data_IF_685356999593
#
_entry.id   IF_685356999593
#
_cell.length_a   1.000
_cell.length_b   1.000
_cell.length_c   1.000
_cell.angle_alpha   90.00
_cell.angle_beta   90.00
_cell.angle_gamma   90.00
#
_symmetry.space_group_name_H-M   'P 1'
#
loop_
_entity.id
_entity.type
_entity.pdbx_description
1 polymer ?
#
# COMPACT_ATOMS: atom_id res chain seq x y z
N UNK A 1 -9.44 2.54 8.76
CA UNK A 1 -8.84 4.02 8.73
C UNK A 1 -8.41 4.20 9.96
N UNK A 2 -9.57 4.97 10.78
CA UNK A 2 -9.47 5.51 11.62
C UNK A 2 -8.74 4.61 12.72
N UNK A 3 -9.45 3.13 12.53
CA UNK A 3 -8.64 2.70 13.78
C UNK A 3 -7.36 1.96 13.79
N UNK A 4 -7.18 2.41 12.84
CA UNK A 4 -5.30 2.49 12.36
C UNK A 4 -4.39 3.64 12.85
N UNK A 5 -5.38 4.85 12.27
CA UNK A 5 -4.87 5.78 12.86
C UNK A 5 -4.73 5.96 14.60
N UNK A 6 -5.52 5.48 15.22
CA UNK A 6 -5.52 5.69 16.83
C UNK A 6 -4.66 4.64 17.53
N UNK A 7 -4.66 3.01 16.50
CA UNK A 7 -3.36 2.46 17.04
C UNK A 7 -1.96 3.23 16.78
N UNK A 8 -1.71 3.69 15.60
CA UNK A 8 -0.58 4.24 14.71
C UNK A 8 -0.39 5.48 15.87
N UNK A 9 -0.94 6.62 16.39
CA UNK A 9 -1.07 7.73 17.02
C UNK A 9 -0.77 7.50 18.69
N UNK A 10 -1.51 6.66 19.20
CA UNK A 10 -0.94 5.82 20.41
C UNK A 10 0.65 6.24 20.86
N UNK A 11 0.58 6.05 22.45
CA UNK A 11 2.16 5.61 22.95
C UNK A 11 2.14 4.77 22.54
N UNK A 12 3.33 3.73 21.97
CA UNK A 12 4.03 2.78 21.84
C UNK A 12 5.21 2.78 23.15
N UNK A 13 5.34 1.68 23.45
CA UNK A 13 6.50 0.22 23.74
C UNK A 13 7.48 0.67 23.04
N UNK A 14 7.39 0.36 21.59
CA UNK A 14 8.43 0.14 21.16
C UNK A 14 8.38 0.45 19.40
N UNK A 15 9.39 0.82 18.37
CA UNK A 15 8.88 1.11 17.07
C UNK A 15 7.49 0.80 16.42
N UNK A 16 6.62 1.67 16.24
CA UNK A 16 5.20 1.20 15.42
C UNK A 16 5.49 0.82 14.13
N UNK A 17 5.26 -0.57 13.71
CA UNK A 17 5.71 -0.95 12.30
C UNK A 17 4.38 -1.83 11.38
N UNK A 18 3.73 -1.32 10.52
CA UNK A 18 2.89 -2.15 9.78
C UNK A 18 3.09 -2.16 8.23
N UNK A 19 2.86 -3.08 7.71
CA UNK A 19 2.62 -3.58 6.37
C UNK A 19 0.68 -3.54 6.06
N UNK A 20 0.96 -2.43 5.00
CA UNK A 20 -0.84 -2.58 4.94
C UNK A 20 -0.77 -3.72 3.31
N UNK A 21 -1.61 -4.50 3.35
CA UNK A 21 -1.65 -5.44 2.40
C UNK A 21 -2.96 -6.06 2.42
N UNK A 22 -3.24 -6.60 0.84
CA UNK A 22 -4.87 -6.79 1.09
C UNK A 22 -4.66 -6.69 -0.89
N UNK A 23 -5.93 -6.79 -1.28
CA UNK A 23 -6.68 -6.78 -2.81
C UNK A 23 -6.30 -5.45 -3.33
N UNK A 24 -6.10 -5.45 -5.17
CA UNK A 24 -5.77 -4.42 -6.18
C UNK A 24 -7.25 -3.31 -5.63
N UNK A 25 -7.09 -2.16 -5.08
CA UNK A 25 -7.97 -1.29 -5.61
C UNK A 25 -9.09 -0.99 -4.24
N UNK A 26 -8.62 -1.43 -3.44
CA UNK A 26 -9.43 -1.53 -1.89
C UNK A 26 -9.27 -0.15 -1.45
N UNK A 27 -8.23 0.45 -2.06
CA UNK A 27 -7.30 1.97 -1.03
C UNK A 27 -6.24 2.11 -0.49
N UNK A 28 -5.43 1.20 -0.27
CA UNK A 28 -4.10 1.20 0.36
C UNK A 28 -3.75 2.11 0.09
N UNK A 29 -2.96 2.89 -0.72
CA UNK A 29 -2.48 3.78 -1.29
C UNK A 29 -3.44 5.67 -0.94
N UNK A 30 -4.93 5.18 -1.21
CA UNK A 30 -5.76 6.17 0.01
C UNK A 30 -5.48 5.93 1.44
N UNK A 31 -5.38 4.93 2.13
CA UNK A 31 -5.52 4.78 3.19
C UNK A 31 -3.99 5.41 3.80
N UNK A 32 -2.38 5.06 2.86
CA UNK A 32 -1.51 5.69 3.24
C UNK A 32 -1.48 7.20 3.60
N UNK A 33 -2.22 7.77 1.99
CA UNK A 33 -1.72 9.44 1.89
C UNK A 33 -3.08 10.14 3.32
N UNK A 34 -4.77 9.17 3.20
CA UNK A 34 -4.83 9.63 5.05
C UNK A 34 -3.85 9.72 6.05
N UNK A 35 -2.90 8.98 6.10
CA UNK A 35 -1.91 8.60 7.63
C UNK A 35 -0.99 10.14 7.26
N UNK A 36 -0.24 9.95 5.56
CA UNK A 36 0.27 11.01 6.02
C UNK A 36 -0.05 12.36 6.12
N UNK A 37 -1.14 12.65 5.53
CA UNK A 37 -1.93 13.98 5.92
C UNK A 37 -2.63 14.17 7.43
N UNK A 38 -3.34 13.10 8.49
CA UNK A 38 -3.13 12.98 9.74
C UNK A 38 -1.66 13.71 10.41
N UNK A 39 -1.05 12.39 9.87
CA UNK A 39 0.60 12.66 11.24
C UNK A 39 1.19 14.75 10.78
N UNK A 40 1.59 14.78 9.62
CA UNK A 40 1.32 16.39 9.47
C UNK A 40 0.73 17.15 10.04
N UNK A 41 -0.49 16.54 9.80
CA UNK A 41 -1.64 17.87 10.96
C UNK A 41 -1.26 18.17 12.27
N UNK A 42 -1.00 16.96 12.67
CA UNK A 42 -0.80 16.87 14.24
C UNK A 42 1.29 17.37 14.46
N UNK A 43 1.49 17.62 13.59
CA UNK A 43 2.84 18.28 13.36
C UNK A 43 3.98 17.40 13.93
N UNK A 44 3.68 16.19 13.21
CA UNK A 44 4.94 15.11 13.01
C UNK A 44 5.51 15.21 11.68
N UNK A 45 6.77 14.57 11.95
CA UNK A 45 8.04 14.89 10.94
C UNK A 45 7.25 13.61 9.93
N UNK A 46 7.24 13.81 8.70
CA UNK A 46 6.57 12.84 7.58
C UNK A 46 7.32 12.71 6.65
N UNK A 47 7.65 11.07 5.98
CA UNK A 47 8.41 10.87 4.67
C UNK A 47 7.45 10.32 4.39
N UNK A 48 6.45 10.67 2.98
CA UNK A 48 5.79 9.87 2.22
C UNK A 48 6.51 10.14 1.17
N UNK A 49 5.93 8.48 0.53
CA UNK A 49 6.70 7.64 -0.76
C UNK A 49 5.85 7.53 -1.56
N UNK A 50 4.83 8.19 -2.47
CA UNK A 50 3.64 7.73 -2.69
C UNK A 50 3.86 6.56 -4.33
N UNK A 51 4.90 6.00 -4.75
CA UNK A 51 5.45 5.61 -5.47
C UNK A 51 6.98 5.45 -4.90
N UNK A 52 7.46 4.13 -4.73
CA UNK A 52 8.71 3.73 -4.50
C UNK A 52 9.62 3.44 -5.71
N UNK A 53 8.96 3.29 -6.77
CA UNK A 53 9.72 3.31 -8.33
C UNK A 53 11.06 4.55 -8.45
N UNK A 54 10.45 5.34 -7.91
CA UNK A 54 10.86 7.30 -7.74
C UNK A 54 12.53 6.77 -7.32
N UNK A 55 12.85 5.67 -6.63
CA UNK A 55 13.81 5.84 -5.90
C UNK A 55 15.27 4.66 -6.84
N UNK A 56 14.35 4.02 -7.52
CA UNK A 56 15.45 3.13 -8.89
C UNK A 56 15.87 4.08 -9.68
N UNK A 57 16.88 4.93 -9.54
CA UNK A 57 17.74 5.77 -9.91
C UNK A 57 19.07 4.93 -10.67
N UNK A 58 19.98 6.02 -11.81
CA UNK A 58 21.57 5.31 -12.39
C UNK A 58 22.14 4.86 -11.21
N UNK A 59 21.91 6.66 -9.86
CA UNK A 59 22.89 6.74 -8.93
C UNK A 59 22.51 7.19 -7.80
N UNK A 60 23.20 6.89 -6.83
CA UNK A 60 22.74 7.34 -5.03
C UNK A 60 22.33 8.11 -4.69
N UNK A 61 22.97 9.51 -5.66
CA UNK A 61 22.58 11.10 -5.46
C UNK A 61 21.42 11.38 -6.17
N UNK A 62 20.83 10.66 -7.29
CA UNK A 62 20.12 10.50 -7.95
C UNK A 62 18.72 10.29 -6.75
N UNK A 63 18.23 9.61 -6.40
CA UNK A 63 17.54 8.38 -5.79
C UNK A 63 17.80 9.26 -4.17
N UNK A 64 18.76 9.58 -3.18
CA UNK A 64 19.06 10.19 -1.87
C UNK A 64 18.29 11.67 -2.38
N UNK A 65 18.77 12.41 -3.65
CA UNK A 65 17.87 13.61 -3.83
C UNK A 65 16.19 13.95 -3.91
N UNK A 66 15.66 12.22 -4.26
CA UNK A 66 14.00 11.92 -4.64
C UNK A 66 13.71 11.91 -3.27
N UNK A 67 14.63 11.40 -1.79
CA UNK A 67 14.08 11.12 -0.35
C UNK A 67 14.26 12.79 0.27
N UNK A 68 15.02 13.54 0.17
CA UNK A 68 15.15 14.78 0.09
C UNK A 68 14.21 15.43 -0.24
N UNK A 69 13.82 15.15 -1.60
CA UNK A 69 13.28 16.40 -2.25
C UNK A 69 11.68 16.09 -1.47
N UNK A 70 11.48 14.70 -1.17
CA UNK A 70 9.71 14.68 -0.77
C UNK A 70 9.98 14.70 0.91
N UNK A 71 10.49 14.82 2.09
CA UNK A 71 10.74 14.97 2.98
C UNK A 71 11.02 16.64 3.36
N UNK A 72 11.82 17.37 2.42
CA UNK A 72 11.63 18.79 2.74
C UNK A 72 10.32 19.60 1.82
N UNK A 73 9.61 18.81 1.22
CA UNK A 73 8.13 19.52 0.64
C UNK A 73 7.12 19.10 1.80
N UNK A 74 7.20 17.86 2.64
CA UNK A 74 6.25 17.79 3.81
C UNK A 74 6.86 18.30 4.64
N UNK A 75 7.90 18.72 5.11
CA UNK A 75 8.24 19.20 6.20
C UNK A 75 9.14 20.74 6.46
N UNK A 76 9.00 21.33 6.15
CA UNK A 76 10.05 22.51 5.57
C UNK A 76 9.16 24.01 7.11
N UNK A 77 8.43 23.47 6.89
CA UNK A 77 7.51 24.31 8.24
C UNK A 77 7.21 23.85 9.24
N UNK A 78 8.04 22.68 9.56
CA UNK A 78 8.03 21.49 10.92
C UNK A 78 9.49 21.42 11.48
N UNK A 79 10.12 21.64 10.18
CA UNK A 79 11.67 21.46 10.58
C UNK A 79 11.89 22.54 11.76
N UNK A 80 13.38 22.44 12.71
CA UNK A 80 13.55 23.68 13.32
C UNK A 80 14.65 24.10 12.18
N UNK A 81 15.32 25.35 12.52
CA UNK A 81 16.26 25.82 11.53
C UNK A 81 17.41 25.09 11.39
N UNK A 82 18.03 24.92 12.70
CA UNK A 82 19.15 23.75 12.57
C UNK A 82 19.18 22.34 12.54
N UNK A 83 17.83 21.80 11.89
CA UNK A 83 17.75 20.21 11.27
C UNK A 83 17.57 21.12 9.59
N UNK A 84 16.93 21.74 9.29
CA UNK A 84 17.50 22.81 7.88
C UNK A 84 17.96 22.57 7.34
N UNK A 85 18.86 23.63 8.15
CA UNK A 85 20.77 23.81 7.90
C UNK A 85 21.72 22.93 7.35
N UNK A 86 21.40 21.76 8.37
CA UNK A 86 22.26 20.43 8.10
C UNK A 86 21.92 19.39 6.96
N UNK A 87 20.42 19.70 6.72
CA UNK A 87 19.84 18.95 5.17
C UNK A 87 20.29 19.37 4.19
N UNK A 88 20.25 20.78 4.14
CA UNK A 88 21.01 21.95 2.90
C UNK A 88 22.23 21.99 3.07
N UNK A 89 23.12 22.07 4.23
CA UNK A 89 24.27 22.37 4.35
C UNK A 89 25.03 22.53 2.78
N UNK A 90 25.32 21.42 2.32
CA UNK A 90 26.09 21.23 1.00
C UNK A 90 25.28 20.69 -0.09
N UNK A 91 24.44 21.41 0.15
CA UNK A 91 23.44 22.16 -1.68
C UNK A 91 24.25 23.33 -2.15
N UNK A 92 24.98 22.43 -3.18
CA UNK A 92 25.62 24.07 -4.08
C UNK A 92 25.19 24.32 -4.83
N UNK A 93 22.88 24.33 -5.43
CA UNK A 93 22.84 24.76 -6.37
C UNK A 93 22.68 24.19 -7.40
N UNK A 94 23.26 23.02 -7.76
CA UNK A 94 23.56 22.22 -9.36
C UNK A 94 22.86 20.90 -8.94
N UNK A 95 22.22 20.67 -7.33
CA UNK A 95 21.00 19.68 -7.52
C UNK A 95 22.11 18.45 -7.19
N UNK A 96 22.95 18.49 -6.49
CA UNK A 96 23.78 17.53 -5.45
C UNK A 96 23.64 17.82 -4.01
N UNK A 97 22.58 16.81 -4.00
CA UNK A 97 22.72 16.38 -2.30
C UNK A 97 23.73 15.18 -1.89
N UNK A 98 24.61 15.23 -1.05
CA UNK A 98 24.83 14.30 -0.31
C UNK A 98 24.25 13.13 0.37
N UNK A 99 24.33 11.88 -0.31
CA UNK A 99 24.10 10.74 0.21
C UNK A 99 24.20 10.91 1.47
N UNK A 100 24.12 11.40 2.35
CA UNK A 100 24.73 11.76 4.21
C UNK A 100 23.15 12.30 4.34
N UNK A 101 22.51 13.40 3.53
CA UNK A 101 21.20 14.00 4.01
C UNK A 101 20.01 13.02 3.90
N UNK A 102 20.43 12.14 2.83
CA UNK A 102 19.38 10.91 3.07
C UNK A 102 19.04 10.10 4.09
N UNK A 103 20.60 9.47 4.52
CA UNK A 103 21.18 8.72 5.65
C UNK A 103 20.44 9.53 7.32
N UNK A 104 20.70 10.94 7.15
CA UNK A 104 20.80 11.70 8.31
C UNK A 104 18.97 11.93 8.04
N UNK A 105 17.90 11.58 7.69
CA UNK A 105 16.54 11.83 7.45
C UNK A 105 16.05 9.82 8.00
N UNK A 106 17.10 9.11 7.63
CA UNK A 106 16.34 7.84 7.84
C UNK A 106 17.14 7.68 9.57
N UNK A 107 18.40 7.77 9.99
CA UNK A 107 18.69 7.43 11.10
C UNK A 107 18.26 8.65 12.25
N UNK A 108 18.34 9.80 12.00
CA UNK A 108 18.31 10.37 12.94
C UNK A 108 17.12 11.50 13.36
N UNK A 109 16.48 11.54 12.18
CA UNK A 109 14.85 12.69 12.04
C UNK A 109 13.88 11.65 12.00
N UNK A 110 13.82 10.61 11.28
CA UNK A 110 12.76 9.26 11.45
C UNK A 110 12.64 8.73 12.33
N UNK A 111 13.98 8.48 13.58
CA UNK A 111 13.99 7.78 14.38
C UNK A 111 14.17 8.47 15.51
N UNK A 112 13.92 9.75 15.31
CA UNK A 112 14.12 10.89 16.30
C UNK A 112 13.02 10.46 17.80
N UNK A 113 13.88 10.56 19.04
CA UNK A 113 13.09 10.22 20.73
C UNK A 113 12.03 11.50 20.97
N UNK A 114 12.52 12.74 20.29
CA UNK A 114 12.00 14.03 21.27
C UNK A 114 10.86 13.94 20.19
N UNK A 115 10.17 13.27 19.38
CA UNK A 115 8.86 13.63 18.55
C UNK A 115 8.89 12.09 17.62
N UNK A 116 7.02 12.55 17.63
CA UNK A 116 6.61 11.55 16.71
C UNK A 116 6.75 11.80 15.11
N UNK A 117 7.41 10.51 14.31
CA UNK A 117 7.70 11.09 12.95
C UNK A 117 6.65 9.41 11.93
N UNK A 118 6.83 9.39 10.57
CA UNK A 118 6.09 8.58 10.11
C UNK A 118 6.95 8.92 8.64
N UNK A 119 7.21 7.36 8.83
CA UNK A 119 8.02 6.81 7.05
C UNK A 119 6.46 6.12 6.79
N UNK A 120 6.07 6.83 5.75
CA UNK A 120 5.18 5.67 4.82
C UNK A 120 5.54 6.15 3.03
N UNK A 121 6.26 4.28 3.06
CA UNK A 121 6.32 3.90 1.44
C UNK A 121 5.33 3.07 0.86
N UNK A 122 4.54 3.88 -0.24
CA UNK A 122 4.09 3.04 -1.08
C UNK A 122 4.44 2.23 -2.30
N UNK A 123 3.61 0.87 -2.69
CA UNK A 123 4.02 0.79 -3.74
C UNK A 123 5.55 0.21 -3.45
N UNK A 124 6.12 -0.40 -2.05
CA UNK A 124 7.28 -0.46 -1.64
C UNK A 124 7.72 -2.00 -2.39
N UNK A 125 6.86 -2.96 -2.79
CA UNK A 125 7.60 -4.04 -3.77
C UNK A 125 8.02 -3.48 -4.89
N UNK A 126 7.96 -2.50 -5.02
CA UNK A 126 8.94 -2.18 -6.60
C UNK A 126 10.11 -2.04 -6.50
N UNK A 127 10.55 -1.75 -5.27
CA UNK A 127 12.29 -1.92 -4.79
C UNK A 127 12.76 -2.86 -4.85
N UNK A 128 12.07 -3.94 -4.99
CA UNK A 128 12.24 -5.79 -5.12
C UNK A 128 11.97 -6.48 -6.28
N UNK A 129 11.65 -5.67 -7.68
CA UNK A 129 10.91 -6.49 -8.83
C UNK A 129 12.24 -6.77 -9.62
N UNK A 130 13.71 -6.35 -9.52
CA UNK A 130 14.90 -6.27 -10.46
C UNK A 130 16.07 -6.31 -8.93
N UNK A 131 16.67 -7.19 -9.76
CA UNK A 131 18.47 -7.47 -8.76
C UNK A 131 19.16 -6.71 -9.71
N UNK A 132 20.21 -6.34 -8.86
CA UNK A 132 20.43 -5.98 -7.34
C UNK A 132 19.33 -4.97 -7.21
N UNK A 133 18.36 -5.57 -6.31
CA UNK A 133 17.28 -4.65 -5.58
C UNK A 133 17.94 -3.32 -5.46
N UNK A 134 16.63 -2.36 -5.16
CA UNK A 134 17.14 -0.97 -4.85
C UNK A 134 18.07 -0.38 -4.01
N UNK A 135 17.51 -1.32 -2.63
CA UNK A 135 18.50 -0.61 -1.17
C UNK A 135 19.66 -1.42 -1.23
N UNK A 136 19.95 -2.76 -2.09
CA UNK A 136 21.08 -3.34 -2.29
C UNK A 136 22.45 -2.38 -3.24
N UNK A 137 21.56 -1.37 -4.07
CA UNK A 137 22.31 -0.64 -4.87
C UNK A 137 22.88 0.60 -3.84
N UNK A 138 22.00 0.72 -3.19
CA UNK A 138 22.41 2.42 -2.49
C UNK A 138 22.25 2.02 -1.27
N UNK A 139 23.66 2.76 -0.91
CA UNK A 139 23.25 2.60 1.23
C UNK A 139 22.85 3.60 1.79
N UNK A 140 22.12 4.15 1.30
CA UNK A 140 21.26 5.85 1.80
C UNK A 140 19.80 4.91 1.61
N UNK A 141 19.79 4.06 1.25
CA UNK A 141 18.18 2.94 1.55
C UNK A 141 18.35 1.79 1.93
N UNK A 142 19.40 1.49 2.38
CA UNK A 142 19.16 0.30 3.41
C UNK A 142 18.03 0.26 4.61
N UNK A 143 17.46 1.46 5.09
CA UNK A 143 16.59 1.24 5.68
C UNK A 143 15.20 0.81 5.26
N UNK A 144 15.10 1.09 3.80
CA UNK A 144 13.94 0.22 2.84
C UNK A 144 13.86 -0.72 2.77
N UNK A 145 14.80 -1.53 3.74
CA UNK A 145 15.07 -2.97 3.25
C UNK A 145 14.77 -3.91 3.64
N UNK A 146 14.75 -3.58 4.90
CA UNK A 146 14.32 -4.70 6.08
C UNK A 146 13.27 -3.54 7.31
N UNK A 147 12.08 -4.56 7.43
CA UNK A 147 11.55 -4.14 8.38
C UNK A 147 12.28 -4.03 10.23
N UNK A 148 13.62 -4.80 10.38
CA UNK A 148 14.10 -4.96 11.15
C UNK A 148 14.76 -3.85 11.60
N UNK A 149 15.58 -3.22 10.41
CA UNK A 149 16.14 -1.97 10.47
C UNK A 149 15.79 -0.36 11.31
N UNK A 150 14.36 -0.98 11.60
CA UNK A 150 14.23 0.30 12.43
C UNK A 150 14.12 -0.10 13.82
N UNK A 151 14.33 -0.74 14.19
CA UNK A 151 14.99 -1.48 15.69
C UNK A 151 13.41 -1.24 16.77
N UNK A 152 13.65 -1.58 17.78
CA UNK A 152 12.17 -1.50 18.92
C UNK A 152 12.29 0.10 19.87
N UNK A 153 14.02 0.53 19.77
CA UNK A 153 13.68 1.60 20.56
C UNK A 153 13.51 2.59 20.54
N UNK A 154 13.15 3.25 19.34
CA UNK A 154 12.44 4.45 18.54
C UNK A 154 11.09 4.32 18.73
N UNK A 155 10.78 4.62 20.29
CA UNK A 155 9.42 4.60 20.66
C UNK A 155 8.47 5.83 19.95
N UNK A 156 8.67 7.11 19.62
CA UNK A 156 8.14 7.78 18.44
C UNK A 156 7.72 7.24 16.89
N UNK A 157 8.85 6.75 16.37
CA UNK A 157 8.96 6.41 14.69
C UNK A 157 7.77 5.59 14.64
N UNK A 158 7.03 6.16 13.57
CA UNK A 158 6.08 5.08 12.98
C UNK A 158 6.41 4.58 11.15
N UNK A 159 6.68 3.09 10.89
CA UNK A 159 6.76 3.10 9.55
C UNK A 159 5.80 2.09 9.56
N UNK A 160 5.42 2.72 7.85
CA UNK A 160 4.23 1.90 7.51
C UNK A 160 4.62 1.45 5.81
N UNK A 161 4.77 0.32 5.48
CA UNK A 161 4.66 -0.19 3.69
C UNK A 161 3.83 -0.22 3.70
N UNK A 162 3.12 -0.31 2.05
CA UNK A 162 2.54 -1.13 1.35
C UNK A 162 2.82 -1.84 -0.02
N UNK A 163 2.72 -3.06 0.01
CA UNK A 163 2.83 -3.61 -0.92
C UNK A 163 1.60 -3.23 -2.36
N UNK A 164 2.22 -3.41 -3.15
CA UNK A 164 1.60 -4.02 -4.55
C UNK A 164 0.99 -5.38 -4.78
N UNK A 165 -0.17 -5.91 -5.19
CA UNK A 165 -0.46 -6.65 -5.11
C UNK A 165 0.47 -8.02 -6.04
N UNK A 166 0.96 -8.78 -5.33
CA UNK A 166 1.65 -9.73 -6.20
C UNK A 166 3.06 -9.09 -5.89
N UNK A 167 3.93 -8.37 -4.81
CA UNK A 167 4.74 -8.02 -4.71
C UNK A 167 5.80 -9.08 -3.88
N UNK A 168 7.04 -8.84 -4.73
CA UNK A 168 8.35 -10.19 -4.20
C UNK A 168 8.11 -9.78 -2.61
N UNK A 169 8.00 -8.63 -1.73
CA UNK A 169 8.53 -8.35 -1.06
C UNK A 169 7.57 -8.83 -0.02
N UNK A 170 6.09 -8.58 0.05
CA UNK A 170 5.46 -9.41 0.98
C UNK A 170 5.56 -10.75 0.88
N UNK A 171 6.23 -11.89 -0.37
CA UNK A 171 6.58 -13.20 -0.04
C UNK A 171 7.64 -13.89 0.26
N UNK A 172 9.14 -12.60 0.19
CA UNK A 172 10.10 -13.11 0.29
C UNK A 172 10.99 -12.70 1.26
N UNK A 173 10.29 -10.92 1.69
CA UNK A 173 11.45 -10.30 2.53
C UNK A 173 10.63 -10.71 3.93
N UNK A 174 9.17 -10.34 3.83
CA UNK A 174 8.24 -10.44 5.06
C UNK A 174 8.39 -11.84 5.42
N UNK A 175 8.39 -12.54 5.05
CA UNK A 175 8.05 -14.49 5.59
C UNK A 175 9.39 -14.77 6.51
N UNK A 176 10.02 -14.11 6.31
CA UNK A 176 11.45 -14.07 7.58
C UNK A 176 11.57 -13.33 8.77
N UNK A 177 10.63 -12.40 8.53
CA UNK A 177 10.03 -11.25 9.76
C UNK A 177 8.89 -10.69 9.71
N UNK A 178 7.64 -12.27 9.84
CA UNK A 178 6.86 -11.88 10.09
C UNK A 178 5.95 -12.13 11.84
N UNK A 179 5.43 -11.02 12.17
CA UNK A 179 4.71 -11.10 13.18
C UNK A 179 3.49 -10.80 12.69
N UNK A 180 2.17 -11.59 13.27
CA UNK A 180 0.78 -11.89 12.25
C UNK A 180 0.39 -9.76 13.28
N UNK A 181 1.25 -9.10 13.93
CA UNK A 181 0.41 -7.99 14.13
C UNK A 181 1.34 -7.35 13.36
N UNK A 182 1.84 -7.38 12.57
CA UNK A 182 2.91 -6.83 11.70
C UNK A 182 1.83 -6.36 10.40
N UNK A 183 0.92 -7.19 10.30
CA UNK A 183 0.55 -7.02 8.98
C UNK A 183 -1.27 -6.42 9.18
N UNK A 184 -1.71 -5.71 8.45
CA UNK A 184 -3.29 -4.90 8.49
C UNK A 184 -3.49 -4.96 7.17
N UNK A 185 -4.72 -5.89 6.99
CA UNK A 185 -5.45 -6.31 5.55
C UNK A 185 -6.12 -5.38 5.88
N UNK A 186 -5.91 -5.04 4.56
CA UNK A 186 -6.70 -4.12 4.03
C UNK A 186 -8.03 -4.31 3.24
N UNK A 187 -9.27 -5.24 3.47
CA UNK A 187 -10.41 -5.06 2.51
C UNK A 187 -10.77 -3.87 2.12
N UNK A 188 -12.34 -4.63 1.27
CA UNK A 188 -13.37 -3.75 0.29
C UNK A 188 -14.04 -2.92 1.41
N UNK A 189 -14.61 -1.47 1.06
CA UNK A 189 -15.17 -0.90 1.90
C UNK A 189 -16.73 -1.28 2.54
N UNK A 190 -17.01 -1.16 3.66
CA UNK A 190 -18.26 -1.60 3.70
C UNK A 190 -19.48 -0.98 3.41
N UNK A 191 -20.15 -1.75 3.10
CA UNK A 191 -21.50 -1.59 2.21
C UNK A 191 -22.16 -0.08 2.41
N UNK A 192 -22.02 0.36 4.01
CA UNK A 192 -22.11 1.68 4.39
C UNK A 192 -21.51 2.68 3.79
N UNK A 193 -19.53 2.61 4.12
CA UNK A 193 -19.17 3.75 3.07
C UNK A 193 -19.20 3.35 1.46
N UNK A 194 -19.11 2.35 1.43
CA UNK A 194 -19.44 2.49 -0.10
C UNK A 194 -20.95 2.77 -0.78
N UNK A 195 -21.27 2.98 0.34
CA UNK A 195 -22.82 3.62 -0.49
C UNK A 195 -22.13 5.40 -0.76
N UNK A 196 -21.55 5.58 0.18
CA UNK A 196 -21.38 7.25 0.57
C UNK A 196 -20.67 7.44 -0.21
N UNK A 197 -19.69 6.41 -1.04
CA UNK A 197 -19.23 7.01 -2.60
C UNK A 197 -19.76 6.68 -3.80
N UNK A 198 -20.61 5.89 -3.95
CA UNK A 198 -21.35 5.17 -4.84
C UNK A 198 -22.27 6.28 -5.42
N UNK A 199 -22.76 7.15 -4.10
CA UNK A 199 -23.74 8.60 -4.58
C UNK A 199 -22.85 9.52 -4.85
N UNK A 200 -21.79 9.49 -4.98
CA UNK A 200 -21.13 10.80 -6.02
C UNK A 200 -20.79 10.35 -7.44
N UNK A 201 -21.83 8.77 -7.87
CA UNK A 201 -21.81 8.40 -9.19
C UNK A 201 -23.19 8.56 -9.56
N UNK A 202 -23.76 9.84 -9.86
CA UNK A 202 -25.22 10.11 -9.70
C UNK A 202 -26.07 8.47 -10.95
N UNK A 203 -25.15 8.59 -11.79
CA UNK A 203 -25.62 7.68 -13.01
C UNK A 203 -25.91 5.95 -12.29
N UNK A 204 -24.62 5.89 -11.31
CA UNK A 204 -24.58 4.81 -11.11
C UNK A 204 -24.95 4.39 -9.60
N UNK A 205 -25.63 5.47 -8.97
CA UNK A 205 -26.37 5.54 -7.79
C UNK A 205 -27.67 5.04 -8.07
N UNK A 206 -28.20 5.31 -9.27
CA UNK A 206 -29.69 5.21 -9.90
C UNK A 206 -30.36 3.62 -9.07
N UNK A 207 -31.51 4.13 -8.45
CA UNK A 207 -32.73 2.88 -7.46
C UNK A 207 -32.33 2.12 -7.78
N UNK A 208 -32.62 1.59 -9.53
CA UNK A 208 -32.95 0.85 -10.28
C UNK A 208 -31.91 -0.24 -9.74
N UNK A 209 -30.43 0.09 -10.52
CA UNK A 209 -29.37 -0.41 -10.37
C UNK A 209 -28.21 -0.81 -9.38
N UNK A 210 -28.77 0.33 -8.35
CA UNK A 210 -27.75 -0.01 -6.90
C UNK A 210 -27.22 -0.71 -6.49
N UNK A 211 -28.18 -1.69 -6.13
CA UNK A 211 -27.78 -2.89 -5.96
C UNK A 211 -26.68 -3.89 -6.20
N UNK A 212 -27.00 -4.35 -7.79
CA UNK A 212 -26.37 -5.01 -8.52
C UNK A 212 -24.64 -3.86 -8.82
N UNK A 213 -24.86 -2.44 -9.26
CA UNK A 213 -23.63 -2.01 -8.77
C UNK A 213 -23.09 -2.30 -7.61
N UNK A 214 -23.62 -2.25 -6.48
CA UNK A 214 -22.84 -2.88 -4.91
C UNK A 214 -22.12 -3.82 -5.38
N UNK A 215 -22.88 -4.95 -5.92
CA UNK A 215 -22.37 -6.56 -5.86
C UNK A 215 -21.44 -6.83 -7.18
N UNK A 216 -21.57 -6.36 -8.00
CA UNK A 216 -20.54 -6.63 -8.90
C UNK A 216 -19.33 -6.25 -8.73
N UNK A 217 -19.28 -4.87 -8.18
CA UNK A 217 -18.14 -4.53 -7.54
C UNK A 217 -17.78 -4.59 -6.50
N UNK A 218 -18.16 -5.65 -5.88
CA UNK A 218 -17.83 -6.55 -4.41
C UNK A 218 -17.51 -5.26 -3.43
N UNK A 219 -17.50 -3.75 -3.42
CA UNK A 219 -17.44 -2.62 -2.71
C UNK A 219 -16.25 -2.02 -3.01
N UNK A 220 -15.21 -3.02 -3.90
CA UNK A 220 -14.36 -2.11 -4.23
C UNK A 220 -13.88 -0.79 -4.61
N UNK A 221 -13.74 0.43 -4.16
CA UNK A 221 -13.28 1.50 -4.97
C UNK A 221 -12.79 1.62 -6.15
N UNK A 222 -11.83 0.59 -6.93
CA UNK A 222 -11.16 0.95 -7.84
C UNK A 222 -12.22 -0.07 -9.52
N UNK A 223 -12.98 -0.71 -8.95
CA UNK A 223 -13.97 -1.23 -9.91
C UNK A 223 -15.18 -0.66 -10.13
N UNK A 224 -15.72 0.14 -9.31
CA UNK A 224 -16.64 1.09 -9.42
C UNK A 224 -15.97 2.11 -10.33
N UNK A 225 -14.80 2.87 -10.06
CA UNK A 225 -14.03 4.10 -11.08
C UNK A 225 -14.13 3.25 -12.52
N UNK A 226 -13.58 2.09 -12.40
CA UNK A 226 -13.81 1.25 -14.19
C UNK A 226 -15.24 0.79 -14.46
N UNK A 227 -16.09 0.91 -13.98
CA UNK A 227 -17.39 0.22 -14.33
C UNK A 227 -18.02 1.94 -14.67
N UNK A 228 -17.71 3.02 -14.03
CA UNK A 228 -17.83 4.53 -13.94
C UNK A 228 -17.49 4.65 -15.22
N UNK A 229 -16.04 4.73 -15.90
CA UNK A 229 -15.66 4.62 -17.24
C UNK A 229 -16.08 4.31 -18.18
N UNK A 230 -16.82 2.72 -18.04
CA UNK A 230 -17.16 2.13 -19.06
C UNK A 230 -18.86 2.20 -19.43
N UNK A 231 -19.14 2.47 -18.49
CA UNK A 231 -20.94 3.24 -18.77
C UNK A 231 -20.88 4.37 -19.25
N UNK A 232 -19.37 5.30 -19.08
CA UNK A 232 -19.83 7.23 -19.15
C UNK A 232 -20.63 7.15 -21.10
N UNK A 233 -20.46 6.41 -21.87
CA UNK A 233 -21.21 6.46 -23.11
C UNK A 233 -22.03 5.55 -23.29
N UNK A 234 -22.61 5.23 -22.34
CA UNK A 234 -23.87 4.36 -22.44
C UNK A 234 -25.05 5.21 -22.27
N UNK A 235 -26.23 4.67 -23.08
CA UNK A 235 -27.50 5.84 -23.13
C UNK A 235 -28.35 5.54 -21.78
N UNK A 236 -28.84 6.80 -21.32
CA UNK A 236 -29.54 7.03 -20.05
C UNK A 236 -30.99 6.00 -20.21
N UNK A 237 -31.52 5.33 -19.19
CA UNK A 237 -31.11 4.90 -18.28
C UNK A 237 -29.81 3.32 -18.51
N UNK A 238 -28.94 2.90 -17.49
CA UNK A 238 -28.13 2.02 -17.42
C UNK A 238 -28.94 0.91 -17.11
N UNK A 239 -28.79 0.24 -18.44
CA UNK A 239 -29.70 -1.50 -18.10
C UNK A 239 -28.64 -2.45 -17.63
N UNK A 240 -29.57 -3.88 -17.00
CA UNK A 240 -28.86 -4.43 -16.19
C UNK A 240 -28.24 -5.23 -17.59
N UNK A 241 -28.71 -5.33 -18.44
CA UNK A 241 -27.81 -6.14 -19.75
C UNK A 241 -26.08 -5.66 -20.08
N UNK A 242 -26.37 -3.92 -19.95
CA UNK A 242 -25.12 -3.01 -19.85
C UNK A 242 -24.20 -3.95 -18.34
N UNK A 243 -24.72 -3.87 -17.01
CA UNK A 243 -23.95 -4.42 -16.32
C UNK A 243 -23.32 -5.63 -16.24
N UNK A 244 -24.83 -7.04 -16.80
CA UNK A 244 -23.81 -8.28 -17.29
C UNK A 244 -22.67 -8.31 -18.11
N UNK A 245 -22.76 -7.68 -19.62
CA UNK A 245 -21.69 -7.61 -20.20
C UNK A 245 -20.89 -7.08 -19.71
N UNK A 246 -20.42 -5.78 -18.56
CA UNK A 246 -19.23 -5.60 -18.01
C UNK A 246 -18.87 -6.86 -17.00
N UNK A 247 -20.00 -7.00 -16.26
CA UNK A 247 -19.23 -8.38 -15.35
C UNK A 247 -18.34 -9.38 -16.18
N UNK A 248 -19.16 -9.81 -17.13
CA UNK A 248 -18.21 -11.12 -18.79
C UNK A 248 -16.90 -10.72 -18.51
N UNK A 249 -17.15 -9.13 -19.00
CA UNK A 249 -15.23 -8.52 -19.69
C UNK A 249 -14.59 -8.80 -18.58
N UNK A 250 -14.98 -8.26 -17.53
CA UNK A 250 -14.37 -8.12 -16.08
C UNK A 250 -13.50 -9.79 -15.25
N UNK A 251 -14.99 -10.03 -15.41
CA UNK A 251 -14.58 -11.96 -15.07
C UNK A 251 -13.40 -12.54 -16.05
N UNK A 252 -13.44 -12.63 -17.17
CA UNK A 252 -12.57 -12.71 -18.59
C UNK A 252 -10.94 -12.17 -18.03
N UNK A 253 -10.66 -10.60 -17.98
CA UNK A 253 -9.76 -10.20 -17.27
C UNK A 253 -8.93 -10.68 -16.30
N UNK A 254 -9.82 -10.96 -15.24
CA UNK A 254 -9.94 -11.37 -13.90
C UNK A 254 -9.30 -12.69 -13.65
N UNK A 255 -10.06 -14.19 -14.84
CA UNK A 255 -9.18 -14.90 -14.87
C UNK A 255 -7.87 -14.84 -15.83
N UNK A 256 -7.80 -13.84 -16.74
CA UNK A 256 -6.01 -13.62 -17.30
C UNK A 256 -5.18 -13.67 -16.58
N UNK A 257 -5.53 -12.77 -15.22
CA UNK A 257 -4.87 -11.96 -14.17
C UNK A 257 -4.49 -12.91 -13.43
N UNK A 258 -5.41 -14.27 -12.89
CA UNK A 258 -5.25 -14.99 -12.19
C UNK A 258 -4.30 -16.52 -12.77
N UNK A 259 -4.85 -16.74 -14.02
CA UNK A 259 -3.99 -18.06 -14.70
C UNK A 259 -2.70 -16.90 -15.19
N UNK A 260 -1.97 -15.73 -14.90
CA UNK A 260 -0.78 -15.73 -15.34
C UNK A 260 -0.36 -15.32 -13.88
N UNK A 261 -1.03 -14.80 -12.96
CA UNK A 261 -0.06 -15.22 -11.44
C UNK A 261 0.23 -16.87 -11.09
N UNK A 262 -0.87 -17.56 -11.41
CA UNK A 262 -0.48 -18.73 -11.54
C UNK A 262 0.58 -19.33 -12.01
N UNK A 263 0.31 -19.11 -13.15
CA UNK A 263 2.16 -19.65 -13.86
C UNK A 263 3.30 -19.01 -13.39
N UNK A 264 3.26 -17.83 -13.24
CA UNK A 264 4.78 -17.06 -12.60
C UNK A 264 5.39 -17.90 -11.46
N UNK A 265 4.58 -18.66 -10.17
CA UNK A 265 4.87 -19.63 -9.61
C UNK A 265 5.64 -20.82 -9.48
N UNK A 266 6.48 -20.88 -8.80
CA UNK A 266 6.93 -22.43 -8.90
C UNK A 266 6.22 -23.27 -8.48
N UNK A 267 6.79 -24.62 -8.90
CA UNK A 267 5.76 -25.97 -8.93
C UNK A 267 5.65 -26.18 -7.40
N UNK A 268 6.10 -26.14 -6.19
CA UNK A 268 5.34 -26.00 -5.28
C UNK A 268 4.22 -25.26 -4.67
N UNK A 269 4.93 -23.95 -4.92
CA UNK A 269 3.98 -22.54 -5.19
C UNK A 269 2.53 -23.08 -5.31
N UNK A 270 2.55 -23.10 -6.70
CA UNK A 270 1.50 -23.44 -7.83
C UNK A 270 0.43 -24.70 -6.86
N UNK A 271 1.37 -25.67 -6.30
CA UNK A 271 0.48 -27.19 -5.64
C UNK A 271 -0.12 -26.17 -4.84
N UNK A 272 0.27 -25.21 -4.09
CA UNK A 272 -0.12 -25.01 -2.52
C UNK A 272 -1.39 -23.89 -2.89
N UNK A 273 -0.96 -23.24 -3.81
CA UNK A 273 -1.89 -22.16 -4.40
C UNK A 273 -3.46 -23.11 -4.94
N UNK A 274 -3.28 -24.08 -5.60
CA UNK A 274 -4.43 -24.66 -6.06
C UNK A 274 -5.29 -25.50 -5.19
N UNK A 275 -4.29 -26.08 -4.07
CA UNK A 275 -5.17 -26.63 -3.13
C UNK A 275 -6.15 -25.47 -2.15
N UNK A 276 -5.31 -24.48 -1.90
CA UNK A 276 -5.92 -23.49 -1.08
C UNK A 276 -7.27 -22.83 -1.88
N UNK A 277 -7.49 -22.53 -3.70
CA UNK A 277 -8.28 -22.40 -4.30
C UNK A 277 -9.45 -23.25 -4.25
N UNK A 278 -9.29 -24.90 -4.16
CA UNK A 278 -9.85 -25.83 -3.46
C UNK A 278 -10.87 -25.45 -2.65
N UNK A 279 -10.00 -25.29 -1.35
CA UNK A 279 -10.54 -25.51 0.21
C UNK A 279 -11.17 -24.18 0.24
N UNK A 280 -10.72 -22.60 -0.07
CA UNK A 280 -11.97 -21.44 -0.12
C UNK A 280 -13.07 -21.69 -1.05
N UNK A 281 -12.93 -22.37 -2.09
CA UNK A 281 -14.32 -22.56 -2.74
C UNK A 281 -15.15 -23.62 -2.80
N UNK A 282 -14.55 -24.54 -2.18
CA UNK A 282 -15.09 -26.18 -2.79
C UNK A 282 -15.01 -27.16 -1.26
N UNK A 283 -14.70 -26.35 0.25
CA UNK A 283 -14.93 -26.30 1.49
C UNK A 283 -14.46 -27.78 1.83
N UNK A 284 -13.01 -27.99 1.43
CA UNK A 284 -12.30 -29.11 1.97
C UNK A 284 -11.93 -29.07 3.16
N UNK A 285 -12.04 -29.26 4.30
CA UNK A 285 -11.88 -29.45 5.74
C UNK A 285 -10.49 -29.29 5.82
N UNK A 286 -9.98 -28.04 6.74
CA UNK A 286 -9.09 -27.35 7.75
C UNK A 286 -9.25 -26.19 8.36
N UNK A 287 -9.42 -25.95 9.04
CA UNK A 287 -8.92 -24.66 10.48
C UNK A 287 -7.57 -23.41 10.14
N UNK A 288 -6.59 -24.04 9.29
CA UNK A 288 -5.27 -23.35 8.99
C UNK A 288 -5.42 -22.48 8.06
N UNK A 289 -4.54 -21.19 8.31
CA UNK A 289 -3.71 -20.52 7.66
C UNK A 289 -3.58 -20.26 6.02
N UNK A 290 -4.63 -19.44 6.30
CA UNK A 290 -5.23 -18.77 4.69
C UNK A 290 -4.72 -17.23 4.11
N UNK A 291 -2.97 -17.62 4.55
CA UNK A 291 -2.88 -15.45 4.81
C UNK A 291 -2.21 -15.30 3.58
N UNK A 292 -1.35 -16.16 2.67
CA UNK A 292 -0.65 -14.86 1.81
C UNK A 292 -0.71 -15.22 0.28
N UNK A 293 -1.41 -15.89 -0.51
CA UNK A 293 -1.11 -16.44 -1.82
C UNK A 293 -3.00 -15.70 -2.08
N UNK A 294 -3.65 -15.22 -1.03
CA UNK A 294 -5.20 -14.67 -1.74
C UNK A 294 -4.49 -12.88 -1.36
N UNK A 295 -4.00 -12.73 -0.81
CA UNK A 295 -3.81 -11.33 -0.29
C UNK A 295 -3.70 -10.89 -1.22
N UNK A 296 -2.62 -11.30 -2.14
CA UNK A 296 -1.94 -10.98 -3.71
C UNK A 296 -2.98 -10.63 -4.54
N UNK A 297 -3.63 -11.78 -4.91
CA UNK A 297 -4.34 -11.46 -5.71
C UNK A 297 -5.80 -11.20 -5.99
N UNK A 298 -6.18 -9.95 -4.92
CA UNK A 298 -6.92 -9.45 -4.65
C UNK A 298 -8.65 -10.19 -4.64
N UNK A 299 -8.31 -11.94 -4.24
CA UNK A 299 -9.68 -12.31 -4.48
C UNK A 299 -10.32 -12.10 -2.66
N UNK A 300 -10.91 -10.97 -2.89
CA UNK A 300 -11.94 -10.53 -1.50
C UNK A 300 -13.20 -11.77 -1.55
N UNK A 301 -12.62 -12.75 -1.05
CA UNK A 301 -13.73 -13.61 -0.38
C UNK A 301 -14.91 -12.91 0.58
N UNK A 302 -16.32 -12.63 0.35
CA UNK A 302 -17.03 -12.20 1.40
C UNK A 302 -17.41 -13.50 1.84
N UNK A 303 -17.04 -14.40 2.76
CA UNK A 303 -17.91 -15.36 3.11
C UNK A 303 -19.29 -15.32 3.35
N UNK A 304 -20.34 -15.89 3.05
CA UNK A 304 -21.91 -15.66 3.29
C UNK A 304 -22.42 -15.23 4.55
N UNK A 305 -21.78 -15.64 5.54
CA UNK A 305 -21.73 -15.59 6.80
C UNK A 305 -20.44 -14.49 7.80
N UNK A 306 -20.43 -13.30 6.66
CA UNK A 306 -19.35 -12.29 7.99
C UNK A 306 -20.06 -10.73 7.58
#
# INVERSE_FOLDING_TARGET
MLELWEDMRGDQEFTYRRVLSGPMGVGKSYLSYFLAARAYAEGWLVLYLSDAEVLDKNTQDESALQVVKRFLAMNKDILTGAELEILVRDYNGRGDILTDAASLIFQDLLMSRDRKTLLLVDEHGKLFEKEPYVPDKFKSLVPLKSYHWWGEDAKTSRVVFTGTAHAKFEMSILDESYRPESVVFVGPLSRHVFSKLLATHRRLAAPAIRDEVTAITNCVPRELVYLSVAVKNLPEPISLDDLDKWTESRTKGFLETATTYYESRTPLRRKTFYKALLQTFLGSTSTDNFDWDFLDLGLVYRSKDA
#
